data_IF_638787011635
#
_entry.id   IF_638787011635
#
_cell.length_a   1.000
_cell.length_b   1.000
_cell.length_c   1.000
_cell.angle_alpha   90.00
_cell.angle_beta   90.00
_cell.angle_gamma   90.00
#
_symmetry.space_group_name_H-M   'P 1'
#
loop_
_entity.id
_entity.type
_entity.pdbx_description
1 polymer ?
#
# COMPACT_ATOMS: atom_id res chain seq x y z
N UNK A 1 12.97 -25.47 67.38
CA UNK A 1 11.49 -25.41 66.97
C UNK A 1 11.49 -25.07 65.39
N UNK A 2 11.47 -26.30 64.63
CA UNK A 2 11.02 -27.31 64.27
C UNK A 2 9.35 -28.00 64.41
N UNK A 3 8.95 -27.99 63.33
CA UNK A 3 7.53 -28.81 63.18
C UNK A 3 6.61 -27.83 62.38
N UNK A 4 6.30 -27.48 60.88
CA UNK A 4 5.56 -28.54 60.23
C UNK A 4 5.33 -28.14 58.71
N UNK A 5 6.24 -29.43 58.38
CA UNK A 5 5.87 -29.56 57.08
C UNK A 5 4.80 -31.13 56.67
N UNK A 6 4.23 -31.44 55.95
CA UNK A 6 3.81 -32.85 55.61
C UNK A 6 2.27 -32.96 55.89
N UNK A 7 1.31 -32.87 55.50
CA UNK A 7 0.12 -33.91 54.83
C UNK A 7 -0.72 -33.84 53.35
N UNK A 8 0.07 -34.38 52.75
CA UNK A 8 -0.13 -35.57 51.84
C UNK A 8 -1.78 -36.13 52.03
N UNK A 9 -2.29 -36.02 50.31
CA UNK A 9 -2.35 -36.97 49.64
C UNK A 9 -3.19 -38.44 49.74
N UNK A 10 -4.61 -38.15 49.21
CA UNK A 10 -5.52 -39.39 48.47
C UNK A 10 -6.55 -38.90 48.38
N UNK A 11 -7.03 -38.71 46.98
CA UNK A 11 -7.91 -39.50 46.20
C UNK A 11 -8.11 -39.36 44.76
N UNK A 12 -6.67 -40.48 44.00
CA UNK A 12 -7.08 -40.91 42.97
C UNK A 12 -8.72 -41.52 42.41
N UNK A 13 -9.15 -41.34 40.92
CA UNK A 13 -9.88 -41.78 40.67
C UNK A 13 -11.21 -41.85 39.74
N UNK A 14 -10.92 -40.97 38.60
CA UNK A 14 -11.42 -41.42 37.42
C UNK A 14 -11.10 -40.87 36.02
N UNK A 15 -10.28 -41.25 35.51
CA UNK A 15 -9.87 -41.54 34.00
C UNK A 15 -10.01 -42.84 33.44
N UNK A 16 -11.15 -43.31 32.65
CA UNK A 16 -11.35 -44.57 32.05
C UNK A 16 -11.93 -45.03 31.64
N UNK A 17 -13.18 -44.33 30.68
CA UNK A 17 -14.03 -44.74 29.66
C UNK A 17 -14.52 -44.19 28.65
N UNK A 18 -13.92 -43.62 27.93
CA UNK A 18 -14.57 -43.40 26.18
C UNK A 18 -14.02 -43.37 25.05
N UNK A 19 -12.45 -44.13 24.64
CA UNK A 19 -12.15 -44.85 23.82
C UNK A 19 -12.45 -46.31 23.35
N UNK A 20 -12.45 -46.31 22.29
CA UNK A 20 -12.91 -47.76 21.26
C UNK A 20 -13.85 -47.35 21.38
N UNK A 21 -14.79 -46.97 20.32
CA UNK A 21 -15.62 -47.43 19.43
C UNK A 21 -15.70 -46.72 18.14
N UNK A 22 -14.93 -46.85 17.06
CA UNK A 22 -15.10 -46.60 15.47
C UNK A 22 -14.42 -47.43 14.76
N UNK A 23 -14.94 -48.51 15.07
CA UNK A 23 -14.78 -49.82 13.84
C UNK A 23 -15.26 -49.67 12.64
N UNK A 24 -14.79 -50.14 11.83
CA UNK A 24 -15.19 -50.44 10.44
C UNK A 24 -16.17 -49.99 9.54
N UNK A 25 -15.95 -49.02 8.90
CA UNK A 25 -17.04 -48.72 7.73
C UNK A 25 -15.86 -48.98 6.35
N UNK A 26 -16.50 -49.64 5.68
CA UNK A 26 -15.74 -49.80 4.19
C UNK A 26 -15.15 -49.00 3.78
N UNK A 27 -13.64 -48.42 2.68
CA UNK A 27 -13.97 -47.82 1.46
C UNK A 27 -14.71 -48.23 0.28
N UNK A 28 -15.08 -47.08 0.37
CA UNK A 28 -16.22 -46.61 -0.68
C UNK A 28 -15.23 -46.22 -1.65
N UNK A 29 -14.85 -47.14 -2.64
CA UNK A 29 -14.15 -47.02 -3.91
C UNK A 29 -15.12 -46.19 -5.29
N UNK A 30 -14.64 -44.36 -5.18
CA UNK A 30 -15.21 -43.61 -6.19
C UNK A 30 -14.29 -43.40 -7.30
N UNK A 31 -14.67 -44.38 -8.34
CA UNK A 31 -13.90 -44.40 -9.54
C UNK A 31 -13.46 -43.50 -10.19
N UNK A 32 -12.29 -44.05 -10.73
CA UNK A 32 -11.76 -42.06 -11.05
C UNK A 32 -12.48 -41.53 -12.44
N UNK A 33 -11.73 -40.36 -13.01
CA UNK A 33 -12.01 -39.72 -14.32
C UNK A 33 -12.30 -38.66 -13.76
N UNK A 34 -12.12 -37.46 -13.99
CA UNK A 34 -12.12 -35.99 -14.04
C UNK A 34 -10.84 -34.88 -13.81
N UNK A 35 -10.40 -34.94 -14.89
CA UNK A 35 -9.34 -33.56 -14.95
C UNK A 35 -9.81 -32.41 -14.20
N UNK A 36 -8.74 -31.92 -13.74
CA UNK A 36 -8.43 -30.86 -12.62
C UNK A 36 -9.19 -29.48 -13.44
N UNK A 37 -10.24 -28.94 -13.12
CA UNK A 37 -10.53 -27.99 -13.04
C UNK A 37 -10.70 -27.03 -12.54
N UNK A 38 -10.26 -25.68 -12.18
CA UNK A 38 -10.04 -24.64 -11.24
C UNK A 38 -11.07 -23.58 -10.86
N UNK A 39 -12.23 -24.67 -10.61
CA UNK A 39 -13.85 -23.74 -11.14
C UNK A 39 -14.47 -23.80 -9.52
N UNK A 40 -13.95 -22.89 -8.57
CA UNK A 40 -14.59 -22.78 -7.19
C UNK A 40 -14.44 -21.12 -6.70
N UNK A 41 -14.57 -20.59 -7.10
CA UNK A 41 -14.91 -19.14 -6.75
C UNK A 41 -15.89 -18.37 -7.75
N UNK A 42 -16.75 -18.60 -7.70
CA UNK A 42 -17.84 -18.08 -8.51
C UNK A 42 -19.15 -18.37 -7.94
N UNK A 43 -19.41 -17.83 -6.82
CA UNK A 43 -20.58 -18.32 -6.72
C UNK A 43 -21.47 -17.00 -6.92
N UNK A 44 -22.99 -17.13 -7.82
CA UNK A 44 -23.73 -16.19 -7.90
C UNK A 44 -24.71 -15.53 -6.55
N UNK A 45 -24.49 -14.50 -6.09
CA UNK A 45 -26.00 -14.02 -4.94
C UNK A 45 -25.14 -12.91 -4.31
N UNK A 46 -25.17 -11.90 -5.06
CA UNK A 46 -24.83 -10.63 -4.20
C UNK A 46 -25.80 -9.38 -4.02
N UNK A 47 -27.17 -9.47 -3.62
CA UNK A 47 -28.05 -8.35 -3.79
C UNK A 47 -27.61 -6.83 -3.69
N UNK A 48 -28.40 -6.17 -4.14
CA UNK A 48 -28.09 -4.43 -4.02
C UNK A 48 -27.96 -4.04 -2.49
N UNK A 49 -27.21 -4.00 -1.74
CA UNK A 49 -27.50 -3.65 -0.39
C UNK A 49 -26.49 -4.46 0.32
N UNK A 50 -25.56 -5.63 -0.06
CA UNK A 50 -25.02 -6.69 0.89
C UNK A 50 -23.79 -5.98 1.54
N UNK A 51 -23.13 -6.43 2.84
CA UNK A 51 -21.69 -5.49 3.33
C UNK A 51 -20.35 -6.05 2.50
N UNK A 52 -20.81 -6.37 1.34
CA UNK A 52 -19.40 -6.92 0.45
C UNK A 52 -19.68 -6.38 -0.84
N UNK A 53 -20.29 -5.11 -0.97
CA UNK A 53 -21.08 -4.25 -2.22
C UNK A 53 -20.13 -2.93 -2.05
N UNK A 54 -19.27 -2.72 -1.37
CA UNK A 54 -17.99 -1.99 -1.22
C UNK A 54 -16.83 -2.62 -1.24
N UNK A 55 -16.08 -3.13 -2.20
CA UNK A 55 -14.97 -3.68 -2.07
C UNK A 55 -13.56 -2.98 -1.78
N UNK A 56 -13.84 -1.82 -1.33
CA UNK A 56 -12.91 -0.91 -0.59
C UNK A 56 -13.52 -0.40 0.47
N UNK A 57 -13.13 -1.22 1.51
CA UNK A 57 -14.04 -0.25 2.97
C UNK A 57 -13.12 0.44 3.30
N UNK A 58 -12.14 0.49 2.93
CA UNK A 58 -10.57 1.29 3.17
C UNK A 58 -11.21 2.59 2.75
N UNK A 59 -11.97 2.95 1.36
CA UNK A 59 -11.73 4.17 1.27
C UNK A 59 -12.76 5.24 2.08
N UNK A 60 -13.73 4.11 3.01
CA UNK A 60 -14.89 4.88 3.57
C UNK A 60 -13.98 5.47 4.84
N UNK A 61 -12.97 4.34 5.20
CA UNK A 61 -13.02 4.80 6.66
C UNK A 61 -11.55 6.20 6.77
N UNK A 62 -11.24 5.64 5.59
CA UNK A 62 -9.82 7.19 4.91
C UNK A 62 -11.03 8.53 4.72
N UNK A 63 -11.63 8.47 4.47
CA UNK A 63 -12.90 9.80 4.82
C UNK A 63 -13.13 10.21 5.98
N UNK A 64 -13.90 8.94 6.78
CA UNK A 64 -14.40 9.16 8.24
C UNK A 64 -12.84 9.88 8.59
N UNK A 65 -11.32 8.96 9.01
CA UNK A 65 -10.36 9.40 9.53
C UNK A 65 -10.02 10.79 9.05
N UNK A 66 -10.02 11.34 7.88
CA UNK A 66 -9.86 12.41 7.12
C UNK A 66 -10.59 13.56 8.15
N UNK A 67 -12.19 13.47 7.98
CA UNK A 67 -12.49 14.14 8.93
C UNK A 67 -12.58 14.23 10.37
N UNK A 68 -12.59 13.28 11.08
CA UNK A 68 -12.20 12.99 12.29
C UNK A 68 -11.03 13.50 12.60
N UNK A 69 -9.71 14.06 11.81
CA UNK A 69 -8.09 14.78 11.99
C UNK A 69 -8.27 16.00 11.76
N UNK A 70 -9.47 16.32 10.79
CA UNK A 70 -9.51 17.73 10.71
C UNK A 70 -10.49 18.65 11.44
N UNK A 71 -10.98 17.43 12.14
CA UNK A 71 -11.80 18.05 13.51
C UNK A 71 -12.89 19.01 12.54
N UNK A 72 -13.84 18.77 12.11
CA UNK A 72 -14.97 19.28 10.80
C UNK A 72 -15.84 19.43 12.12
N UNK A 73 -16.25 21.10 11.81
CA UNK A 73 -17.56 21.61 12.14
C UNK A 73 -18.68 21.26 11.58
N UNK A 74 -20.22 21.31 12.09
CA UNK A 74 -21.31 20.87 11.41
C UNK A 74 -21.35 21.40 10.18
N UNK A 75 -20.70 22.59 9.43
CA UNK A 75 -21.26 22.67 8.30
C UNK A 75 -20.30 22.42 7.34
N UNK A 76 -18.87 22.20 7.64
CA UNK A 76 -17.69 21.69 7.31
C UNK A 76 -18.20 19.99 6.89
N UNK A 77 -18.38 18.99 7.95
CA UNK A 77 -18.93 17.73 8.15
C UNK A 77 -20.23 17.59 6.79
N UNK A 78 -21.05 18.23 7.05
CA UNK A 78 -22.18 18.32 6.23
C UNK A 78 -21.61 18.83 4.44
N UNK A 79 -21.01 19.53 4.02
CA UNK A 79 -20.35 19.82 3.13
C UNK A 79 -19.42 18.57 2.51
N UNK A 80 -18.50 17.51 3.27
CA UNK A 80 -17.75 16.54 3.06
C UNK A 80 -18.56 15.68 3.59
N UNK A 81 -19.39 14.77 3.78
CA UNK A 81 -20.47 14.30 3.17
C UNK A 81 -21.05 14.42 2.31
N UNK A 82 -21.21 15.35 1.61
CA UNK A 82 -21.85 15.50 0.42
C UNK A 82 -21.06 15.22 -0.88
N UNK A 83 -19.42 15.27 -0.86
CA UNK A 83 -18.88 15.25 -1.44
C UNK A 83 -18.01 13.84 -1.21
N UNK A 84 -18.47 13.01 -0.13
CA UNK A 84 -18.35 11.90 -0.37
C UNK A 84 -19.61 10.94 -0.91
N UNK A 85 -20.38 11.04 -0.84
CA UNK A 85 -21.91 10.30 -1.21
C UNK A 85 -21.38 10.62 -2.82
N UNK A 86 -20.98 12.10 -3.50
CA UNK A 86 -20.73 12.19 -5.20
C UNK A 86 -19.66 11.36 -5.14
N UNK A 87 -18.85 11.28 -5.31
CA UNK A 87 -17.38 10.44 -4.92
C UNK A 87 -17.90 9.07 -5.03
N UNK A 88 -18.48 8.87 -3.68
CA UNK A 88 -19.43 7.29 -4.25
C UNK A 88 -20.08 6.95 -5.28
N UNK A 89 -20.55 7.72 -5.51
CA UNK A 89 -21.77 7.32 -6.65
C UNK A 89 -20.49 7.32 -8.16
N UNK A 90 -19.66 8.30 -8.34
CA UNK A 90 -18.63 8.45 -9.21
C UNK A 90 -17.94 6.74 -9.71
N UNK A 91 -17.93 6.53 -8.15
CA UNK A 91 -16.86 5.46 -8.09
C UNK A 91 -17.53 4.08 -8.13
N UNK A 92 -18.75 3.98 -7.77
CA UNK A 92 -19.63 2.77 -8.00
C UNK A 92 -20.26 2.79 -9.93
N UNK A 93 -20.58 3.78 -10.42
CA UNK A 93 -20.34 3.63 -11.82
C UNK A 93 -19.04 3.33 -12.27
N UNK A 94 -18.03 4.12 -12.09
CA UNK A 94 -16.31 3.46 -12.83
C UNK A 94 -16.14 1.75 -12.53
N UNK A 95 -16.57 1.77 -11.11
CA UNK A 95 -16.54 -0.10 -10.83
C UNK A 95 -17.21 -0.62 -11.00
N UNK A 96 -18.62 -0.19 -11.63
CA UNK A 96 -19.63 -1.01 -12.79
C UNK A 96 -19.04 -1.06 -14.56
N UNK A 97 -18.35 -0.23 -14.84
CA UNK A 97 -17.76 -0.04 -16.12
C UNK A 97 -16.72 -1.08 -15.98
N UNK A 98 -16.15 -1.31 -15.11
CA UNK A 98 -14.72 -1.92 -14.44
C UNK A 98 -14.79 -3.09 -14.59
N UNK A 99 -16.14 -3.84 -14.06
CA UNK A 99 -16.97 -5.12 -13.34
C UNK A 99 -17.10 -5.67 -15.05
N UNK A 100 -17.86 -4.71 -16.38
CA UNK A 100 -18.52 -5.13 -17.74
C UNK A 100 -16.71 -5.05 -18.27
N UNK A 101 -15.98 -4.83 -18.29
CA UNK A 101 -14.69 -4.52 -19.18
C UNK A 101 -14.07 -6.28 -18.45
N UNK A 102 -13.80 -6.32 -17.46
CA UNK A 102 -13.26 -7.87 -16.59
C UNK A 102 -14.53 -9.03 -17.46
N UNK A 103 -15.50 -8.94 -17.38
CA UNK A 103 -16.17 -9.52 -18.07
C UNK A 103 -16.36 -9.98 -19.81
N UNK A 104 -15.75 -8.80 -20.07
CA UNK A 104 -14.84 -8.69 -21.65
C UNK A 104 -14.04 -9.29 -21.40
N UNK A 105 -12.81 -9.38 -20.75
CA UNK A 105 -11.77 -9.95 -20.73
C UNK A 105 -11.87 -12.09 -20.48
N UNK A 106 -12.71 -12.12 -19.84
CA UNK A 106 -13.18 -13.89 -19.70
C UNK A 106 -13.74 -14.13 -20.99
N UNK A 107 -14.60 -12.83 -21.86
CA UNK A 107 -15.27 -13.84 -23.03
C UNK A 107 -13.98 -14.02 -23.79
N UNK A 108 -13.24 -13.25 -23.99
CA UNK A 108 -12.04 -13.11 -24.98
C UNK A 108 -10.93 -14.52 -24.30
N UNK A 109 -10.74 -14.25 -23.67
CA UNK A 109 -10.05 -15.91 -22.74
C UNK A 109 -11.01 -16.98 -23.26
N UNK A 110 -12.10 -17.18 -23.16
CA UNK A 110 -13.16 -18.17 -23.49
C UNK A 110 -13.19 -18.85 -24.80
N UNK A 111 -13.01 -17.44 -25.63
CA UNK A 111 -12.57 -17.14 -27.14
C UNK A 111 -11.44 -17.84 -27.54
N UNK A 112 -10.12 -17.72 -26.85
CA UNK A 112 -9.12 -18.21 -27.26
C UNK A 112 -8.38 -17.27 -28.06
N UNK A 113 -9.00 -15.94 -27.35
CA UNK A 113 -8.15 -14.21 -28.25
C UNK A 113 -7.41 -13.96 -26.76
N UNK A 114 -6.34 -14.64 -26.86
CA UNK A 114 -5.41 -14.42 -25.23
C UNK A 114 -4.50 -12.94 -25.82
N UNK A 115 -4.20 -12.29 -26.76
CA UNK A 115 -3.66 -11.07 -27.58
C UNK A 115 -4.80 -10.23 -26.94
N UNK A 116 -5.97 -10.35 -27.19
CA UNK A 116 -7.17 -9.19 -27.16
C UNK A 116 -7.58 -9.53 -25.28
N UNK A 117 -7.12 -10.62 -24.86
CA UNK A 117 -7.64 -10.37 -23.23
C UNK A 117 -6.26 -10.10 -22.50
N UNK A 118 -5.23 -10.09 -23.18
CA UNK A 118 -3.79 -9.38 -22.44
C UNK A 118 -3.70 -7.51 -22.66
N UNK A 119 -4.47 -7.50 -23.58
CA UNK A 119 -4.52 -5.88 -24.14
C UNK A 119 -5.06 -5.59 -23.38
N UNK A 120 -6.70 -5.84 -23.55
CA UNK A 120 -7.72 -5.27 -22.54
C UNK A 120 -7.27 -5.32 -21.20
N UNK A 121 -6.52 -6.24 -20.49
CA UNK A 121 -6.05 -6.25 -18.95
C UNK A 121 -4.99 -5.06 -18.75
N UNK A 122 -4.02 -5.04 -19.95
CA UNK A 122 -3.19 -4.00 -19.67
C UNK A 122 -3.99 -2.45 -19.81
N UNK A 123 -4.95 -2.43 -20.75
CA UNK A 123 -5.90 -0.84 -20.79
C UNK A 123 -6.34 -0.87 -18.99
N UNK A 124 -7.23 -1.66 -18.91
CA UNK A 124 -7.78 -2.08 -16.99
C UNK A 124 -6.74 -1.34 -16.24
N UNK A 125 -5.69 -2.15 -16.40
CA UNK A 125 -4.56 -1.90 -15.65
C UNK A 125 -4.20 -0.50 -15.41
N UNK A 126 -4.01 0.48 -16.99
CA UNK A 126 -3.61 1.40 -17.07
C UNK A 126 -4.47 2.42 -16.29
N UNK A 127 -6.01 2.24 -16.61
CA UNK A 127 -6.77 3.25 -16.11
C UNK A 127 -7.45 3.19 -14.82
N UNK A 128 -6.83 1.81 -13.52
CA UNK A 128 -6.18 1.77 -12.22
C UNK A 128 -5.27 2.67 -11.75
N UNK A 129 -4.53 2.83 -12.34
CA UNK A 129 -2.87 3.50 -12.08
C UNK A 129 -3.60 5.00 -11.43
N UNK A 130 -4.23 5.46 -12.20
CA UNK A 130 -5.07 7.28 -11.48
C UNK A 130 -6.37 6.91 -10.35
N UNK A 131 -7.02 5.82 -10.73
CA UNK A 131 -8.14 5.53 -10.24
C UNK A 131 -8.81 6.18 -8.94
N UNK A 132 -8.35 5.17 -7.82
CA UNK A 132 -8.57 6.00 -6.80
C UNK A 132 -8.24 6.56 -5.89
N UNK A 133 -6.72 7.05 -6.26
CA UNK A 133 -5.95 8.02 -5.66
C UNK A 133 -6.13 9.53 -6.13
N UNK A 134 -6.58 9.64 -7.49
CA UNK A 134 -6.60 10.90 -8.09
C UNK A 134 -8.27 11.56 -7.56
N UNK A 135 -9.39 10.15 -7.23
CA UNK A 135 -10.37 10.89 -6.37
C UNK A 135 -9.87 11.60 -5.12
N UNK A 136 -9.26 11.23 -4.09
CA UNK A 136 -8.96 11.44 -2.83
C UNK A 136 -8.31 12.99 -2.98
N UNK A 137 -7.27 12.93 -4.04
CA UNK A 137 -6.79 14.15 -4.02
C UNK A 137 -7.50 15.40 -4.65
N UNK A 138 -8.56 15.23 -5.43
CA UNK A 138 -9.83 15.77 -5.57
C UNK A 138 -10.80 16.33 -5.04
N UNK A 139 -10.74 15.54 -4.17
CA UNK A 139 -11.26 15.58 -2.46
C UNK A 139 -10.93 16.56 -1.61
N UNK A 140 -9.70 16.13 -1.72
CA UNK A 140 -8.61 17.55 -0.75
C UNK A 140 -8.83 18.51 -1.73
N UNK A 141 -8.89 19.02 -2.75
CA UNK A 141 -8.90 19.92 -3.56
C UNK A 141 -10.21 20.45 -3.53
N UNK A 142 -11.41 19.79 -3.26
CA UNK A 142 -12.54 20.36 -2.90
C UNK A 142 -12.86 20.61 -1.34
N UNK A 143 -12.32 20.23 -0.49
CA UNK A 143 -12.21 20.64 0.98
C UNK A 143 -11.41 21.71 1.93
N UNK A 144 -10.13 21.79 0.43
CA UNK A 144 -9.01 22.86 0.86
C UNK A 144 -9.87 24.59 1.36
N UNK A 145 -10.59 24.98 0.31
CA UNK A 145 -11.34 26.55 0.45
C UNK A 145 -12.63 26.52 1.57
N UNK A 146 -12.91 25.23 2.33
CA UNK A 146 -13.70 25.36 3.64
C UNK A 146 -13.41 25.21 4.74
N UNK A 147 -12.15 24.86 4.74
CA UNK A 147 -11.11 24.60 5.68
C UNK A 147 -10.42 25.61 6.22
N UNK A 148 -10.43 26.07 7.76
CA UNK A 148 -9.65 26.83 8.42
C UNK A 148 -8.15 26.79 7.94
N UNK A 149 -7.67 27.55 8.35
CA UNK A 149 -6.22 27.69 8.30
C UNK A 149 -5.46 26.73 8.83
N UNK A 150 -5.66 26.14 9.96
CA UNK A 150 -4.96 25.01 10.90
C UNK A 150 -5.66 23.55 10.38
N UNK A 151 -6.78 24.13 9.93
CA UNK A 151 -7.18 22.40 9.03
C UNK A 151 -6.60 21.89 8.13
N UNK A 152 -6.29 23.45 6.78
CA UNK A 152 -5.50 23.62 5.90
C UNK A 152 -4.20 22.61 6.10
N UNK A 153 -3.78 23.30 7.53
CA UNK A 153 -2.35 22.59 7.46
C UNK A 153 -2.17 21.31 7.95
N UNK A 154 -3.18 20.42 8.36
CA UNK A 154 -3.22 19.28 9.14
C UNK A 154 -3.75 18.29 7.53
N UNK A 155 -4.00 19.41 6.76
CA UNK A 155 -4.74 18.65 5.36
C UNK A 155 -3.26 18.19 4.17
N UNK A 156 -2.79 19.25 4.64
CA UNK A 156 -1.41 18.78 3.92
C UNK A 156 -0.47 17.75 4.65
N UNK A 157 -0.48 17.80 5.89
CA UNK A 157 0.46 16.54 6.59
C UNK A 157 -0.18 14.95 6.45
N UNK A 158 -1.63 15.22 6.19
CA UNK A 158 -2.22 13.73 5.46
C UNK A 158 -1.94 13.79 4.12
N UNK A 159 -2.13 14.68 3.25
CA UNK A 159 -1.62 14.43 1.83
C UNK A 159 -0.46 13.45 2.17
N UNK A 160 0.73 14.45 2.84
CA UNK A 160 1.95 14.22 2.50
C UNK A 160 2.50 12.60 2.60
N UNK A 161 1.65 12.24 3.85
CA UNK A 161 1.39 10.82 4.37
C UNK A 161 1.08 10.09 3.56
N UNK A 162 0.21 9.95 3.14
CA UNK A 162 -0.70 9.50 1.91
C UNK A 162 0.23 9.41 0.45
N UNK A 163 0.76 10.70 0.15
CA UNK A 163 2.07 10.59 -1.04
C UNK A 163 3.20 9.57 -0.54
N UNK A 164 3.28 9.61 0.30
CA UNK A 164 4.92 8.81 0.92
C UNK A 164 4.36 7.67 1.00
N UNK A 165 3.16 6.67 1.44
CA UNK A 165 2.72 5.43 1.08
C UNK A 165 2.75 5.21 -0.14
N UNK A 166 1.88 6.19 -1.28
CA UNK A 166 1.77 5.72 -2.61
C UNK A 166 3.11 5.64 -3.25
N UNK A 167 4.17 6.65 -2.86
CA UNK A 167 5.49 6.35 -3.59
C UNK A 167 6.20 4.80 -3.19
N UNK A 168 6.09 4.78 -1.59
CA UNK A 168 6.87 3.38 -0.86
C UNK A 168 5.62 2.25 -1.90
N UNK A 169 4.67 2.21 -2.12
CA UNK A 169 3.84 1.24 -2.73
C UNK A 169 4.26 1.00 -4.06
N UNK A 170 4.36 2.09 -4.89
CA UNK A 170 4.58 2.12 -6.27
C UNK A 170 6.07 1.85 -6.63
N UNK A 171 6.75 1.94 -5.74
CA UNK A 171 8.61 1.66 -5.75
C UNK A 171 8.39 0.15 -5.86
N UNK A 172 7.62 -0.74 -4.62
CA UNK A 172 7.63 -1.90 -4.16
C UNK A 172 7.04 -2.67 -5.54
N UNK A 173 6.07 -1.79 -6.26
CA UNK A 173 5.31 -2.90 -6.84
C UNK A 173 6.40 -2.86 -8.92
N UNK A 174 6.92 -1.24 -8.64
CA UNK A 174 7.83 -1.38 -10.11
C UNK A 174 9.28 -2.42 -9.76
N UNK A 175 9.71 -2.64 -8.27
CA UNK A 175 10.81 -3.41 -8.00
C UNK A 175 10.16 -4.86 -8.62
N UNK A 176 8.84 -5.53 -7.87
CA UNK A 176 8.60 -6.48 -7.63
C UNK A 176 8.39 -7.20 -9.35
N UNK A 177 7.71 -5.69 -9.96
CA UNK A 177 7.11 -6.15 -11.42
C UNK A 177 8.81 -6.28 -12.79
N UNK A 178 9.71 -5.44 -12.19
CA UNK A 178 11.08 -5.54 -13.23
C UNK A 178 12.35 -6.58 -13.04
N UNK A 179 11.93 -7.55 -12.05
CA UNK A 179 12.41 -7.86 -11.20
C UNK A 179 12.54 -9.10 -11.98
N UNK A 180 12.15 -10.12 -12.57
CA UNK A 180 12.26 -10.70 -13.51
C UNK A 180 13.00 -10.47 -14.88
N UNK A 181 13.20 -9.31 -15.35
CA UNK A 181 13.71 -9.04 -16.74
C UNK A 181 14.98 -9.28 -16.18
N UNK A 182 15.15 -7.80 -15.13
CA UNK A 182 16.30 -7.34 -14.31
C UNK A 182 17.07 -9.12 -13.59
N UNK A 183 16.91 -9.74 -12.92
CA UNK A 183 17.69 -10.95 -12.73
C UNK A 183 18.25 -12.10 -14.06
N UNK A 184 17.29 -11.66 -15.41
CA UNK A 184 17.62 -12.41 -16.73
C UNK A 184 16.81 -13.97 -16.16
N UNK A 185 15.64 -13.78 -15.51
CA UNK A 185 15.17 -15.25 -14.86
C UNK A 185 14.71 -15.88 -16.16
N UNK A 186 15.08 -17.70 -16.43
CA UNK A 186 14.59 -18.19 -17.07
C UNK A 186 12.76 -18.56 -16.74
N UNK A 187 11.94 -18.80 -18.06
CA UNK A 187 10.79 -19.54 -17.86
C UNK A 187 10.30 -20.28 -16.75
N UNK A 188 11.04 -21.14 -16.41
CA UNK A 188 10.86 -22.04 -14.88
C UNK A 188 11.21 -20.79 -13.97
N UNK A 189 11.80 -20.11 -13.82
CA UNK A 189 11.73 -19.45 -12.70
C UNK A 189 10.78 -18.12 -12.21
N UNK A 190 10.49 -17.56 -13.98
CA UNK A 190 9.46 -16.58 -13.95
C UNK A 190 8.38 -17.08 -13.75
N UNK A 191 8.10 -18.59 -13.79
CA UNK A 191 6.49 -19.00 -13.65
C UNK A 191 6.54 -19.75 -11.92
N UNK A 192 7.78 -19.78 -10.99
CA UNK A 192 7.84 -20.00 -9.70
C UNK A 192 7.78 -18.71 -8.98
N UNK A 193 8.47 -17.28 -9.13
CA UNK A 193 8.33 -15.81 -8.84
C UNK A 193 7.02 -15.43 -9.01
N UNK A 194 6.17 -15.61 -10.26
CA UNK A 194 4.66 -15.50 -10.44
C UNK A 194 4.05 -16.08 -9.12
N UNK A 195 4.17 -17.38 -9.43
CA UNK A 195 3.58 -18.57 -8.17
C UNK A 195 3.54 -17.74 -6.63
N UNK A 196 4.92 -17.12 -6.61
CA UNK A 196 5.10 -16.79 -5.11
C UNK A 196 4.77 -15.47 -5.14
N UNK A 197 4.48 -14.72 -5.87
CA UNK A 197 3.89 -13.58 -5.96
C UNK A 197 2.53 -13.53 -5.31
N UNK A 198 2.28 -14.35 -6.25
CA UNK A 198 0.25 -14.73 -6.12
C UNK A 198 0.33 -15.34 -4.31
N UNK A 199 0.69 -16.51 -3.97
CA UNK A 199 0.61 -16.78 -2.77
C UNK A 199 0.67 -16.00 -2.03
N UNK A 200 1.86 -15.27 -1.48
CA UNK A 200 2.10 -14.11 -1.07
C UNK A 200 0.77 -13.07 -0.71
N UNK A 201 0.92 -12.34 -1.83
CA UNK A 201 -0.56 -11.48 -2.12
C UNK A 201 -1.97 -12.11 -0.99
N UNK A 202 -1.78 -13.27 -1.62
CA UNK A 202 -2.89 -14.21 -1.33
C UNK A 202 -3.11 -14.24 0.67
N UNK A 203 -1.66 -14.85 1.10
CA UNK A 203 -1.65 -15.33 2.69
C UNK A 203 -1.91 -14.18 3.35
N UNK A 204 -0.61 -13.33 2.97
CA UNK A 204 -0.58 -11.57 3.24
C UNK A 204 -2.03 -11.21 3.44
N UNK A 205 -2.82 -11.29 2.92
CA UNK A 205 -4.68 -10.29 2.95
C UNK A 205 -5.10 -11.51 4.14
N UNK A 206 -5.64 -12.37 3.78
CA UNK A 206 -6.32 -14.31 3.88
C UNK A 206 -5.69 -13.71 6.05
N UNK A 207 -4.32 -13.66 5.92
CA UNK A 207 -4.16 -13.81 7.59
C UNK A 207 -4.47 -12.87 8.46
N UNK A 208 -4.39 -11.35 7.72
CA UNK A 208 -4.65 -10.35 8.91
C UNK A 208 -6.25 -9.83 8.23
N UNK A 209 -7.03 -10.08 7.51
CA UNK A 209 -8.31 -9.92 7.06
C UNK A 209 -8.58 -9.85 8.48
N UNK A 210 -8.68 -10.96 9.04
CA UNK A 210 -9.68 -11.37 10.76
C UNK A 210 -9.22 -9.55 11.75
N UNK A 211 -7.87 -9.81 11.76
CA UNK A 211 -7.49 -8.37 12.62
C UNK A 211 -8.44 -7.12 12.05
N UNK A 212 -8.13 -7.13 10.66
CA UNK A 212 -8.78 -5.65 10.04
C UNK A 212 -10.27 -5.87 10.09
N UNK A 213 -11.09 -6.52 10.00
CA UNK A 213 -12.48 -7.26 10.25
C UNK A 213 -12.87 -6.43 11.70
N UNK A 214 -12.18 -6.54 12.66
CA UNK A 214 -12.35 -6.71 14.17
C UNK A 214 -12.37 -5.29 14.37
N UNK A 215 -10.80 -4.51 13.99
CA UNK A 215 -10.68 -3.53 13.98
C UNK A 215 -11.62 -2.40 13.26
N UNK A 216 -12.38 -2.96 12.15
CA UNK A 216 -13.27 -1.70 11.66
C UNK A 216 -14.38 -2.22 11.97
N UNK A 217 -14.83 -3.16 12.87
CA UNK A 217 -16.05 -3.47 13.46
C UNK A 217 -16.21 -2.51 14.90
N UNK A 218 -14.87 -2.28 15.55
CA UNK A 218 -14.42 -1.33 16.54
C UNK A 218 -14.75 -0.28 16.45
N UNK A 219 -13.91 0.47 15.14
CA UNK A 219 -14.20 1.84 14.55
C UNK A 219 -15.26 2.12 14.62
N UNK A 220 -16.54 1.29 13.82
CA UNK A 220 -17.97 1.41 13.35
C UNK A 220 -18.57 1.64 14.79
N UNK A 221 -18.11 0.98 15.82
CA UNK A 221 -19.14 1.47 17.43
C UNK A 221 -18.34 2.48 17.89
N UNK A 222 -17.03 2.74 17.60
CA UNK A 222 -16.52 4.01 18.67
C UNK A 222 -17.06 4.94 17.69
N UNK A 223 -17.76 4.99 16.14
CA UNK A 223 -17.97 6.37 15.55
C UNK A 223 -19.69 6.63 15.99
N UNK A 224 -20.41 5.32 16.09
CA UNK A 224 -21.71 5.36 16.74
C UNK A 224 -22.30 5.94 18.33
N UNK A 225 -20.93 5.34 19.07
CA UNK A 225 -21.00 6.08 20.93
C UNK A 225 -20.17 7.33 20.43
N UNK A 226 -19.80 8.19 19.32
CA UNK A 226 -19.35 9.55 19.63
C UNK A 226 -17.63 9.38 20.78
N UNK A 227 -17.41 8.25 21.02
CA UNK A 227 -16.28 8.08 21.80
C UNK A 227 -15.39 8.49 20.60
N UNK A 228 -14.29 9.70 20.54
CA UNK A 228 -13.28 10.40 20.27
C UNK A 228 -12.00 9.73 20.50
N UNK A 229 -12.06 9.44 21.92
CA UNK A 229 -10.98 9.20 22.32
C UNK A 229 -10.48 7.39 21.98
N UNK A 230 -11.06 6.86 22.28
CA UNK A 230 -11.31 5.16 21.32
C UNK A 230 -10.94 5.57 19.85
N UNK A 231 -11.46 6.10 19.05
CA UNK A 231 -11.43 6.14 17.67
C UNK A 231 -10.59 6.92 17.57
N UNK A 232 -9.48 7.93 18.14
CA UNK A 232 -7.91 7.83 17.96
C UNK A 232 -7.10 7.16 18.09
N UNK A 233 -7.39 6.29 19.50
CA UNK A 233 -6.45 4.71 19.69
C UNK A 233 -6.79 3.44 18.38
N UNK A 234 -7.84 3.45 17.95
CA UNK A 234 -7.91 2.41 17.04
C UNK A 234 -7.30 3.11 15.79
N UNK A 235 -7.38 4.24 14.96
CA UNK A 235 -6.59 4.76 14.05
C UNK A 235 -5.15 4.41 13.88
N UNK A 236 -4.48 5.31 15.10
CA UNK A 236 -3.54 4.52 15.27
C UNK A 236 -2.92 3.28 15.51
N UNK A 237 -3.93 2.44 15.60
CA UNK A 237 -3.95 0.80 15.67
C UNK A 237 -4.02 0.37 14.17
N UNK A 238 -4.83 0.71 13.70
CA UNK A 238 -4.90 0.50 11.69
C UNK A 238 -3.67 0.74 10.95
N UNK A 239 -3.29 1.89 11.74
CA UNK A 239 -1.75 2.26 10.98
C UNK A 239 -0.60 1.56 11.32
N UNK A 240 -0.67 0.91 12.39
CA UNK A 240 0.35 -0.17 12.68
C UNK A 240 0.10 -1.32 12.10
N UNK A 241 -1.37 -1.60 11.74
CA UNK A 241 -1.56 -2.87 10.99
C UNK A 241 -1.04 -3.00 9.49
N UNK A 242 -0.87 -1.60 9.17
CA UNK A 242 -0.92 -1.59 7.94
C UNK A 242 0.23 -2.08 7.26
N UNK A 243 -0.17 -3.01 6.00
CA UNK A 243 1.56 -3.60 5.39
C UNK A 243 2.42 -2.57 5.33
N UNK A 244 3.46 -3.18 5.96
CA UNK A 244 4.74 -2.33 5.24
C UNK A 244 4.91 -2.99 3.88
N UNK A 245 5.02 -2.00 2.71
CA UNK A 245 4.71 -2.19 1.13
C UNK A 245 6.22 -3.05 1.18
N UNK A 246 7.20 -1.83 1.65
CA UNK A 246 8.91 -2.08 1.38
C UNK A 246 9.02 -3.46 2.48
N UNK A 247 8.88 -3.86 3.38
CA UNK A 247 9.05 -4.66 4.67
C UNK A 247 8.83 -6.07 3.70
N UNK A 248 7.40 -6.27 3.00
CA UNK A 248 6.71 -6.88 1.91
C UNK A 248 7.78 -7.28 0.87
N UNK A 249 7.88 -6.35 0.53
CA UNK A 249 9.29 -6.51 -0.49
C UNK A 249 10.22 -7.45 -0.27
N UNK A 250 10.92 -6.82 0.86
CA UNK A 250 12.51 -7.53 1.48
C UNK A 250 12.37 -8.74 1.65
N UNK A 251 10.92 -9.31 2.77
CA UNK A 251 11.34 -10.73 2.77
C UNK A 251 10.69 -11.43 1.18
N UNK A 252 10.03 -11.15 -0.03
CA UNK A 252 9.54 -11.87 -0.86
C UNK A 252 11.15 -11.57 -1.71
N UNK A 253 11.90 -10.78 -1.86
CA UNK A 253 13.38 -10.65 -2.34
C UNK A 253 14.02 -11.90 -1.53
N UNK A 254 13.77 -11.99 -0.53
CA UNK A 254 14.62 -13.09 0.41
C UNK A 254 14.33 -14.45 0.35
N UNK A 255 12.55 -14.33 -0.09
CA UNK A 255 12.16 -15.97 -0.63
C UNK A 255 12.50 -16.36 -1.98
N UNK A 256 13.01 -15.27 -2.50
CA UNK A 256 13.36 -15.59 -4.02
C UNK A 256 15.42 -16.43 -4.34
N UNK A 257 15.98 -15.61 -2.93
CA UNK A 257 17.13 -15.84 -3.44
C UNK A 257 17.45 -17.58 -3.63
N UNK A 258 17.02 -18.68 -3.24
CA UNK A 258 17.17 -20.14 -3.18
C UNK A 258 16.99 -20.60 -4.76
N UNK A 259 16.54 -19.86 -5.38
CA UNK A 259 15.46 -19.68 -6.70
C UNK A 259 16.73 -19.46 -8.03
N UNK A 260 17.53 -18.68 -7.22
CA UNK A 260 18.76 -17.79 -8.24
C UNK A 260 19.66 -18.50 -8.04
N UNK A 261 20.47 -18.49 -8.91
CA UNK A 261 22.22 -18.53 -9.36
C UNK A 261 22.73 -17.63 -8.93
N UNK A 262 23.87 -18.10 -8.42
CA UNK A 262 24.77 -17.07 -7.84
C UNK A 262 24.99 -15.80 -8.47
N UNK A 263 25.25 -15.36 -9.58
CA UNK A 263 25.38 -14.37 -10.50
C UNK A 263 24.00 -13.65 -10.25
N UNK A 264 22.83 -14.33 -10.44
CA UNK A 264 21.33 -13.32 -10.08
C UNK A 264 21.56 -13.38 -8.54
N UNK A 265 21.68 -13.66 -7.43
CA UNK A 265 21.85 -13.62 -6.66
C UNK A 265 22.76 -12.31 -5.95
N UNK A 266 24.08 -11.85 -6.77
CA UNK A 266 24.67 -10.95 -7.17
C UNK A 266 23.85 -9.57 -7.54
N UNK A 267 23.24 -9.60 -8.24
CA UNK A 267 22.22 -8.62 -8.93
C UNK A 267 21.24 -8.12 -8.30
N UNK A 268 20.68 -9.38 -7.53
CA UNK A 268 19.31 -9.25 -6.31
C UNK A 268 20.07 -7.93 -5.42
N UNK A 269 21.43 -8.04 -4.84
CA UNK A 269 22.14 -7.41 -3.73
C UNK A 269 21.93 -5.83 -4.66
N UNK A 270 22.38 -5.65 -5.42
CA UNK A 270 22.10 -4.85 -6.39
C UNK A 270 20.88 -4.07 -6.40
N UNK A 271 19.98 -4.70 -6.53
CA UNK A 271 18.45 -4.38 -6.63
C UNK A 271 18.02 -4.02 -5.24
N UNK A 272 18.33 -4.53 -4.14
CA UNK A 272 18.27 -4.42 -2.97
C UNK A 272 18.72 -3.22 -2.57
N UNK A 273 19.79 -2.62 -2.31
CA UNK A 273 20.59 -1.81 -2.30
C UNK A 273 20.04 0.01 -2.89
N UNK A 274 19.33 -0.35 -4.18
CA UNK A 274 19.13 0.88 -5.24
C UNK A 274 17.59 0.99 -4.67
N UNK A 275 16.85 0.04 -4.73
CA UNK A 275 15.26 0.36 -4.18
C UNK A 275 14.87 0.62 -2.86
N UNK A 276 15.60 -0.48 -1.61
CA UNK A 276 15.29 -0.16 0.05
C UNK A 276 16.73 0.17 -0.07
N UNK A 277 17.77 0.46 -0.08
CA UNK A 277 19.02 0.83 0.45
C UNK A 277 18.68 1.96 1.73
N UNK A 278 19.54 2.03 2.54
CA UNK A 278 19.00 2.60 3.93
C UNK A 278 18.90 4.36 3.55
N UNK A 279 17.88 5.10 3.80
CA UNK A 279 17.62 5.92 3.83
C UNK A 279 18.44 7.24 5.05
N UNK A 280 18.57 6.26 6.17
CA UNK A 280 19.21 6.60 7.18
C UNK A 280 20.84 6.90 7.13
N UNK A 281 21.48 5.37 6.46
CA UNK A 281 22.57 5.68 6.00
C UNK A 281 23.37 7.14 5.17
N UNK A 282 22.34 7.54 4.80
CA UNK A 282 22.33 8.70 4.05
C UNK A 282 21.79 10.00 4.66
N UNK A 283 20.69 9.68 5.60
CA UNK A 283 20.57 11.05 6.82
C UNK A 283 20.91 11.21 7.75
N UNK A 284 21.89 10.25 7.58
CA UNK A 284 23.21 10.48 8.68
C UNK A 284 24.03 11.69 9.15
N UNK A 285 23.58 12.44 7.87
CA UNK A 285 24.14 14.10 8.01
C UNK A 285 23.15 15.05 8.49
N UNK A 286 23.41 15.58 10.29
CA UNK A 286 22.58 15.93 10.40
C UNK A 286 22.76 17.89 9.60
N UNK A 287 21.42 18.02 8.46
CA UNK A 287 21.61 19.48 7.90
C UNK A 287 21.72 19.19 6.29
N UNK A 288 21.90 18.02 6.02
CA UNK A 288 21.93 17.74 4.15
C UNK A 288 20.58 17.57 4.34
N UNK A 289 20.11 18.15 3.05
CA UNK A 289 18.62 17.87 2.04
C UNK A 289 19.33 16.74 0.91
N UNK A 290 18.55 15.51 1.32
CA UNK A 290 18.97 14.82 0.24
C UNK A 290 18.25 14.91 -0.84
N UNK A 291 18.47 14.17 -2.13
CA UNK A 291 17.68 14.91 -3.34
C UNK A 291 16.51 14.51 -3.31
N UNK A 292 16.03 13.12 -2.69
CA UNK A 292 14.64 13.03 -2.65
C UNK A 292 13.86 13.87 -1.78
N UNK A 293 14.51 14.21 -1.00
CA UNK A 293 13.93 15.40 -0.34
C UNK A 293 13.64 16.60 -1.04
N UNK A 294 14.40 16.85 -1.53
CA UNK A 294 14.64 18.49 -2.82
C UNK A 294 13.47 17.93 -3.45
N UNK A 295 13.48 16.67 -4.26
CA UNK A 295 12.29 16.62 -4.93
C UNK A 295 10.86 16.34 -4.58
N UNK A 296 10.73 15.57 -3.37
CA UNK A 296 9.31 16.03 -2.90
C UNK A 296 8.86 17.29 -2.53
N UNK A 297 9.61 17.78 -1.89
CA UNK A 297 9.42 19.57 -1.39
C UNK A 297 8.91 20.16 -2.94
N UNK A 298 9.90 19.87 -3.98
CA UNK A 298 9.11 20.64 -5.34
C UNK A 298 7.77 19.91 -5.59
N UNK A 299 7.32 18.64 -5.57
CA UNK A 299 6.04 18.41 -5.84
C UNK A 299 4.56 18.89 -5.41
N UNK A 300 4.84 19.55 -4.02
CA UNK A 300 3.91 20.07 -3.41
C UNK A 300 4.11 21.82 -3.82
N UNK A 301 5.03 21.97 -4.52
CA UNK A 301 5.07 23.57 -5.13
C UNK A 301 3.86 23.80 -6.21
N UNK A 302 2.86 22.64 -6.06
CA UNK A 302 1.68 23.05 -6.91
C UNK A 302 1.79 23.30 -8.21
N UNK A 303 2.83 22.00 -9.00
CA UNK A 303 3.47 22.35 -10.25
C UNK A 303 2.43 22.14 -11.39
N UNK A 304 2.57 23.71 -12.37
CA UNK A 304 1.79 22.60 -13.62
C UNK A 304 2.32 21.40 -14.44
N UNK A 305 1.15 21.93 -15.48
CA UNK A 305 1.95 20.10 -16.09
C UNK A 305 3.18 19.97 -17.02
N UNK A 306 3.23 21.33 -17.37
CA UNK A 306 4.65 20.86 -18.10
C UNK A 306 6.18 20.69 -17.37
N UNK A 307 5.47 21.92 -15.78
CA UNK A 307 6.67 21.65 -14.55
C UNK A 307 7.28 20.18 -13.94
N UNK A 308 5.67 19.58 -14.10
CA UNK A 308 5.61 17.98 -13.15
C UNK A 308 6.68 17.36 -14.70
N UNK A 309 6.60 17.48 -16.01
CA UNK A 309 6.98 16.64 -16.69
C UNK A 309 8.66 17.32 -16.85
N UNK A 310 9.30 18.39 -16.49
CA UNK A 310 10.40 19.28 -16.45
C UNK A 310 10.92 18.43 -14.90
N UNK A 311 10.03 18.52 -13.97
CA UNK A 311 10.53 17.59 -12.53
C UNK A 311 10.51 16.49 -12.63
N UNK A 312 9.79 15.64 -13.70
CA UNK A 312 10.15 14.42 -14.12
C UNK A 312 11.51 13.90 -14.70
N UNK A 313 12.14 14.57 -15.65
CA UNK A 313 12.86 14.70 -16.61
C UNK A 313 14.86 15.12 -15.36
N UNK A 314 14.73 15.67 -14.73
CA UNK A 314 15.25 16.35 -13.42
C UNK A 314 15.48 15.08 -12.49
N UNK A 315 14.33 14.54 -11.84
CA UNK A 315 14.13 13.34 -11.36
C UNK A 315 15.21 12.16 -11.74
N UNK A 316 15.08 11.69 -13.04
CA UNK A 316 15.56 10.77 -13.28
C UNK A 316 17.05 11.27 -14.11
N UNK A 317 17.90 12.39 -13.90
CA UNK A 317 19.44 12.58 -14.18
C UNK A 317 19.99 12.51 -13.08
N UNK A 318 19.10 13.73 -11.60
CA UNK A 318 19.51 13.36 -10.46
C UNK A 318 19.14 11.93 -9.88
N UNK A 319 18.90 11.03 -9.75
CA UNK A 319 19.11 9.85 -9.56
C UNK A 319 19.93 9.14 -10.12
N UNK A 320 20.47 9.51 -11.23
CA UNK A 320 21.87 8.65 -11.85
C UNK A 320 23.08 9.82 -11.39
N UNK A 321 22.87 10.89 -11.52
CA UNK A 321 23.85 11.31 -10.99
C UNK A 321 24.32 11.08 -9.69
N UNK A 322 22.91 11.03 -8.54
CA UNK A 322 23.54 10.44 -6.96
C UNK A 322 23.98 9.33 -7.19
N UNK A 323 23.49 8.56 -7.64
CA UNK A 323 24.31 6.85 -7.90
C UNK A 323 25.67 7.01 -8.28
N UNK A 324 26.08 7.86 -9.43
CA UNK A 324 27.50 7.76 -9.88
C UNK A 324 27.86 8.10 -9.00
N UNK A 325 27.75 9.14 -7.82
CA UNK A 325 28.42 9.89 -6.84
C UNK A 325 28.52 8.86 -5.48
N UNK A 326 27.71 7.55 -5.20
CA UNK A 326 27.36 6.90 -4.06
C UNK A 326 29.33 7.32 -3.68
N UNK A 327 29.29 6.97 -2.44
CA UNK A 327 30.28 6.68 -1.25
C UNK A 327 31.48 8.36 -1.76
N UNK A 328 31.07 9.64 -2.50
CA UNK A 328 31.37 10.74 -1.85
C UNK A 328 30.49 11.18 -1.99
N UNK A 329 30.35 11.76 -0.62
CA UNK A 329 29.57 12.85 0.03
C UNK A 329 29.34 13.96 -0.42
N UNK A 330 31.08 14.55 -0.79
CA UNK A 330 30.97 15.88 -1.16
C UNK A 330 30.24 16.21 -2.81
N UNK A 331 30.22 14.92 -3.54
CA UNK A 331 29.56 14.84 -4.92
C UNK A 331 28.32 14.50 -4.89
N UNK A 332 27.49 14.39 -3.58
CA UNK A 332 26.28 13.96 -3.55
C UNK A 332 25.74 15.26 -3.32
N UNK A 333 25.75 16.02 -1.98
CA UNK A 333 26.16 17.34 -1.72
C UNK A 333 25.71 18.17 -2.78
N UNK A 334 26.65 18.24 -3.74
CA UNK A 334 26.72 18.61 -4.89
C UNK A 334 25.78 18.66 -6.11
N UNK A 335 25.26 17.56 -6.12
CA UNK A 335 24.07 17.05 -6.84
C UNK A 335 22.65 17.21 -5.97
N UNK A 336 23.06 16.90 -5.01
CA UNK A 336 21.79 17.90 -4.35
C UNK A 336 21.16 19.30 -4.63
N UNK A 337 22.85 20.59 -4.36
CA UNK A 337 22.58 21.69 -4.14
C UNK A 337 21.88 22.04 -6.12
N UNK A 338 22.67 21.37 -7.09
CA UNK A 338 22.38 21.72 -8.27
C UNK A 338 20.61 21.07 -8.86
N UNK A 339 20.50 20.27 -7.96
CA UNK A 339 18.39 19.94 -8.35
C UNK A 339 17.93 20.85 -7.65
N UNK A 340 18.66 21.26 -6.33
CA UNK A 340 17.22 22.44 -6.08
C UNK A 340 18.13 23.60 -6.53
N UNK A 341 18.39 24.18 -6.92
CA UNK A 341 18.63 25.31 -7.73
C UNK A 341 18.11 25.29 -9.06
N UNK A 342 18.37 24.09 -10.04
CA UNK A 342 17.18 23.93 -11.25
C UNK A 342 15.96 23.85 -11.10
N UNK A 343 15.52 23.31 -9.63
CA UNK A 343 14.19 23.28 -9.20
C UNK A 343 13.92 24.94 -8.83
N UNK A 344 14.36 25.36 -8.52
CA UNK A 344 13.88 27.21 -8.22
C UNK A 344 14.22 27.90 -9.26
N UNK A 345 14.96 27.70 -10.36
CA UNK A 345 14.74 28.13 -11.45
C UNK A 345 13.31 28.06 -12.13
N UNK A 346 12.99 26.75 -12.14
CA UNK A 346 11.26 26.03 -12.55
C UNK A 346 10.01 26.84 -12.02
N UNK A 347 10.28 27.28 -10.84
CA UNK A 347 8.93 27.55 -10.16
C UNK A 347 8.75 28.76 -10.20
N UNK A 348 7.75 29.46 -9.92
CA UNK A 348 7.47 31.11 -10.13
C UNK A 348 7.47 31.79 -8.51
N UNK A 349 7.12 32.29 -8.33
CA UNK A 349 8.11 33.33 -7.08
C UNK A 349 6.85 32.79 -6.10
N UNK A 350 5.65 32.33 -6.21
CA UNK A 350 4.72 31.74 -4.76
C UNK A 350 4.93 30.26 -4.88
N UNK A 351 5.44 29.36 -6.01
CA UNK A 351 6.06 28.42 -5.81
C UNK A 351 7.50 28.13 -4.96
N UNK A 352 8.24 28.80 -5.29
CA UNK A 352 9.60 29.16 -5.12
C UNK A 352 9.45 29.61 -3.73
N UNK A 353 8.05 30.12 -2.89
CA UNK A 353 8.76 30.33 -1.55
C UNK A 353 7.83 29.13 -0.88
N UNK A 354 6.51 28.29 -1.39
CA UNK A 354 6.70 27.31 -0.77
C UNK A 354 7.27 26.48 -1.08
N UNK A 355 8.29 25.70 -2.00
CA UNK A 355 9.07 24.74 -2.13
C UNK A 355 10.46 25.21 -0.62
N UNK A 356 11.06 26.27 -0.66
CA UNK A 356 11.87 26.64 0.41
C UNK A 356 11.10 26.63 1.83
N UNK A 357 9.70 27.08 2.10
CA UNK A 357 9.30 26.64 3.42
C UNK A 357 8.95 25.02 3.53
N UNK A 358 8.87 24.42 2.27
CA UNK A 358 8.96 22.98 2.63
C UNK A 358 10.31 22.18 2.74
N UNK A 359 11.54 22.53 2.17
CA UNK A 359 12.56 22.05 2.52
C UNK A 359 12.90 22.11 4.50
N UNK A 360 12.83 24.17 4.72
CA UNK A 360 13.15 23.86 5.83
C UNK A 360 12.62 23.46 7.17
N UNK A 361 10.93 23.07 6.83
CA UNK A 361 9.96 22.25 7.43
C UNK A 361 10.88 20.97 7.71
N UNK A 362 11.25 20.52 6.19
CA UNK A 362 12.37 18.94 6.13
C UNK A 362 13.31 19.03 7.16
N UNK A 363 14.53 19.88 6.69
CA UNK A 363 15.75 20.30 7.35
C UNK A 363 15.28 20.36 8.98
N UNK A 364 14.23 20.72 9.25
CA UNK A 364 13.95 20.74 11.25
C UNK A 364 13.57 19.69 10.92
N UNK A 365 12.73 18.83 10.51
CA UNK A 365 12.75 17.03 11.28
C UNK A 365 14.16 16.30 11.10
N UNK A 366 14.99 16.56 10.41
CA UNK A 366 15.99 15.61 10.78
C UNK A 366 17.06 16.40 11.26
N UNK A 367 16.76 17.05 12.26
CA UNK A 367 17.59 17.91 13.60
C UNK A 367 16.92 16.99 14.72
#
# INVERSE_FOLDING_TARGET
MRLSRYFCLVLVSTVCTAVLAQENAPPQERPGGGRGGFERFGGPGGGPGGPMGGRFPWMGIMADRVAFELDLDGDQQAQFDDMRSRFREEMRGRMEGMRERWQEVRALEDAGDDEGARKLRDELRGSMRGGPMEGVERMFDELAPVLRPEQAARMEDIRDRFETERERWERSEQVVRGLPDELEMTEEQRDQFRTMVRERMRSGWEERRPQMESLMEEIRAAQESGDREQLGLLYARMDEARPNPERGTMDMLTDLEPLLTDAQRQKLVEVRDVAFGDPVADAARPGSLDVRTILRAARRARLSNEQRESLRSMEREAVRDWRAARGDATAQDRVAAAVKDQIARLLDADQRAAFESQLERAARKSR
#
